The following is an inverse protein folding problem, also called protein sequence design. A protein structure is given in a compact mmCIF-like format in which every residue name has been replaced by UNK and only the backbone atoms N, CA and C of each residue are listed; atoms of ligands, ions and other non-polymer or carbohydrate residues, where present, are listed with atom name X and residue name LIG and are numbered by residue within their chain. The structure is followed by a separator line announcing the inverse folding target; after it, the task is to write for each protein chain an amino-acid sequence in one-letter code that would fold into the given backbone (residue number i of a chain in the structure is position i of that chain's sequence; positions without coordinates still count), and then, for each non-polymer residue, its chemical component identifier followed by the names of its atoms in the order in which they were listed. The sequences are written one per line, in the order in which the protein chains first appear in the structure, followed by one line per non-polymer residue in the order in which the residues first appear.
data_IF_355737874415
#
_entry.id   IF_355737874415
#
_cell.length_a   1.000
_cell.length_b   1.000
_cell.length_c   1.000
_cell.angle_alpha   90.00
_cell.angle_beta   90.00
_cell.angle_gamma   90.00
#
_symmetry.space_group_name_H-M   'P 1'
#
loop_
_entity.id
_entity.type
_entity.pdbx_description
1 polymer ?
#
# COMPACT_ATOMS: atom_id res chain seq x y z
N UNK A 1 17.46 -15.20 -10.48
CA UNK A 1 18.89 -14.67 -9.84
C UNK A 1 19.96 -15.44 -9.82
N UNK A 2 19.98 -17.13 -10.07
CA UNK A 2 21.34 -17.68 -10.09
C UNK A 2 21.84 -17.03 -11.68
N UNK A 3 21.09 -16.84 -12.31
CA UNK A 3 21.87 -16.54 -13.71
C UNK A 3 22.59 -14.91 -14.18
N UNK A 4 21.94 -14.40 -13.33
CA UNK A 4 22.91 -12.96 -12.84
C UNK A 4 23.80 -12.88 -12.19
N UNK A 5 23.73 -13.67 -10.56
CA UNK A 5 24.88 -13.88 -10.38
C UNK A 5 25.78 -14.69 -10.48
N UNK A 6 25.77 -15.60 -11.84
CA UNK A 6 26.98 -16.04 -13.12
C UNK A 6 27.54 -15.29 -13.94
N UNK A 7 26.54 -14.25 -14.03
CA UNK A 7 26.84 -13.25 -14.96
C UNK A 7 26.58 -13.88 -16.32
N UNK A 8 25.65 -14.69 -16.40
CA UNK A 8 25.13 -15.94 -17.33
C UNK A 8 23.35 -15.09 -18.17
N UNK A 9 22.94 -14.07 -17.76
CA UNK A 9 22.02 -13.34 -17.65
C UNK A 9 21.85 -12.39 -19.04
N UNK A 10 21.42 -12.50 -20.18
CA UNK A 10 21.41 -12.24 -21.44
C UNK A 10 20.26 -11.60 -21.60
N UNK A 11 20.10 -9.82 -21.85
CA UNK A 11 18.58 -9.38 -21.77
C UNK A 11 17.92 -9.38 -23.18
N UNK A 12 18.75 -9.74 -24.41
CA UNK A 12 18.95 -9.70 -25.69
C UNK A 12 17.79 -11.00 -26.34
N UNK A 13 18.01 -12.02 -25.24
CA UNK A 13 17.21 -13.47 -25.01
C UNK A 13 15.84 -13.68 -25.05
N UNK A 14 15.57 -12.19 -24.52
CA UNK A 14 14.15 -11.94 -23.97
C UNK A 14 13.48 -10.50 -24.70
N UNK A 15 12.32 -10.66 -25.20
CA UNK A 15 11.79 -9.49 -25.52
C UNK A 15 10.94 -8.87 -24.08
N UNK A 16 10.38 -9.51 -22.91
CA UNK A 16 10.19 -8.34 -21.71
C UNK A 16 9.81 -9.36 -20.93
N UNK A 17 10.03 -8.70 -19.52
CA UNK A 17 9.97 -10.23 -18.53
C UNK A 17 8.37 -9.55 -17.82
N UNK A 18 7.48 -10.62 -17.50
CA UNK A 18 6.51 -10.21 -16.64
C UNK A 18 7.01 -10.90 -15.17
N UNK A 19 7.16 -9.32 -14.45
CA UNK A 19 8.05 -9.20 -13.18
C UNK A 19 6.77 -9.57 -12.15
N UNK A 20 6.56 -10.19 -11.59
CA UNK A 20 5.61 -10.87 -10.50
C UNK A 20 5.90 -10.86 -9.13
N UNK A 21 6.70 -9.57 -8.36
CA UNK A 21 7.03 -9.80 -8.20
C UNK A 21 7.31 -8.22 -7.06
N UNK A 22 7.55 -8.07 -5.96
CA UNK A 22 7.87 -6.55 -5.07
C UNK A 22 9.20 -6.56 -4.88
N UNK A 23 10.37 -7.09 -5.61
CA UNK A 23 11.70 -6.84 -5.55
C UNK A 23 12.08 -6.25 -6.24
N UNK A 24 11.88 -4.52 -5.48
CA UNK A 24 12.59 -3.25 -6.49
C UNK A 24 13.73 -3.78 -6.87
N UNK A 25 14.59 -3.93 -6.06
CA UNK A 25 16.30 -3.56 -6.24
C UNK A 25 16.24 -4.79 -7.46
N UNK A 26 15.87 -6.33 -7.54
CA UNK A 26 16.08 -6.95 -8.45
C UNK A 26 15.31 -6.33 -9.76
N UNK A 27 14.18 -5.87 -9.90
CA UNK A 27 13.65 -5.35 -10.69
C UNK A 27 14.42 -4.24 -11.16
N UNK A 28 14.87 -3.55 -10.14
CA UNK A 28 16.02 -2.36 -11.53
C UNK A 28 17.38 -2.77 -12.03
N UNK A 29 18.21 -3.70 -10.98
CA UNK A 29 18.92 -4.59 -11.66
C UNK A 29 18.82 -5.39 -12.88
N UNK A 30 17.53 -5.44 -13.20
CA UNK A 30 16.93 -6.53 -14.54
C UNK A 30 16.84 -5.02 -15.01
N UNK A 31 16.49 -4.46 -15.27
CA UNK A 31 16.15 -3.26 -16.17
C UNK A 31 17.58 -2.41 -16.39
N UNK A 32 18.39 -2.21 -15.77
CA UNK A 32 19.89 -2.18 -15.19
C UNK A 32 21.03 -2.95 -16.43
N UNK A 33 20.19 -3.92 -16.18
CA UNK A 33 21.18 -4.70 -18.01
C UNK A 33 19.77 -4.65 -19.11
N UNK A 34 19.19 -4.00 -19.15
CA UNK A 34 18.56 -3.49 -20.59
C UNK A 34 17.45 -4.24 -20.61
N UNK A 35 16.78 -5.20 -19.52
CA UNK A 35 15.55 -5.68 -19.70
C UNK A 35 14.63 -5.06 -19.07
N UNK A 36 13.21 -5.23 -20.27
CA UNK A 36 11.85 -4.39 -20.67
C UNK A 36 10.97 -4.76 -19.62
N UNK A 37 10.81 -4.54 -18.28
CA UNK A 37 10.06 -5.11 -17.33
C UNK A 37 8.63 -4.82 -17.71
N UNK A 38 7.57 -5.17 -16.89
CA UNK A 38 6.07 -5.20 -16.90
C UNK A 38 5.62 -5.81 -15.32
N UNK A 39 5.47 -4.52 -14.23
CA UNK A 39 5.54 -3.51 -14.26
C UNK A 39 7.07 -3.28 -14.08
N UNK A 40 7.49 -1.72 -13.92
CA UNK A 40 9.09 -1.16 -13.91
C UNK A 40 9.20 -1.28 -12.49
N UNK A 41 10.76 -1.31 -12.47
CA UNK A 41 10.66 -1.16 -10.86
C UNK A 41 10.58 0.32 -10.16
N UNK A 42 10.48 1.53 -11.18
CA UNK A 42 9.84 2.51 -10.34
C UNK A 42 8.00 2.52 -9.88
N UNK A 43 7.34 2.06 -11.09
CA UNK A 43 6.17 1.47 -10.49
C UNK A 43 5.75 0.95 -9.46
N UNK A 44 6.06 -0.22 -9.53
CA UNK A 44 6.61 -1.34 -8.23
C UNK A 44 6.87 -0.55 -6.87
N UNK A 45 7.96 0.30 -6.46
CA UNK A 45 8.64 0.97 -6.06
C UNK A 45 7.21 1.91 -5.10
N UNK A 46 6.85 2.76 -6.27
CA UNK A 46 5.37 3.41 -6.18
C UNK A 46 4.02 3.12 -5.57
N UNK A 47 4.17 1.49 -5.78
CA UNK A 47 2.86 1.08 -5.44
C UNK A 47 3.22 0.23 -4.19
N UNK A 48 4.38 -0.37 -3.82
CA UNK A 48 4.06 -0.66 -2.26
C UNK A 48 4.51 -0.19 -0.91
N UNK A 49 4.86 1.15 -1.64
CA UNK A 49 4.79 2.06 -0.55
C UNK A 49 4.19 2.76 -0.69
N UNK A 50 2.58 2.82 0.37
CA UNK A 50 1.56 3.91 0.82
C UNK A 50 1.63 5.13 1.05
N UNK A 51 3.00 5.67 1.04
CA UNK A 51 3.34 6.61 1.58
C UNK A 51 4.14 7.52 0.37
N UNK A 52 4.82 6.73 -0.30
CA UNK A 52 5.05 7.41 -1.49
C UNK A 52 4.05 7.02 -2.68
N UNK A 53 3.09 6.27 -3.08
CA UNK A 53 1.81 6.06 -3.52
C UNK A 53 0.91 7.73 -3.29
N UNK A 54 0.77 7.89 -2.13
CA UNK A 54 0.38 8.71 -1.86
C UNK A 54 0.54 10.29 -2.37
N UNK A 55 1.94 10.58 -1.78
CA UNK A 55 2.96 11.54 -2.73
C UNK A 55 3.13 11.60 -3.61
N UNK A 56 2.88 10.64 -4.80
CA UNK A 56 2.76 11.12 -6.24
C UNK A 56 1.60 11.07 -6.76
N UNK A 57 0.35 10.71 -6.24
CA UNK A 57 -0.96 10.67 -6.35
C UNK A 57 -1.61 11.99 -5.81
N UNK A 58 -1.29 12.81 -4.80
CA UNK A 58 -1.98 13.88 -4.36
C UNK A 58 -1.82 15.01 -5.34
N UNK A 59 -0.55 15.42 -6.14
CA UNK A 59 -0.52 16.59 -6.71
C UNK A 59 -1.05 16.37 -8.24
N UNK A 60 -1.83 14.81 -8.74
CA UNK A 60 -2.35 14.50 -9.73
C UNK A 60 -3.77 15.15 -9.57
N UNK A 61 -3.98 15.77 -8.34
CA UNK A 61 -6.34 16.19 -8.37
C UNK A 61 -6.90 14.85 -8.41
N UNK A 62 -6.19 12.88 -7.41
CA UNK A 62 -7.21 12.16 -7.85
C UNK A 62 -7.36 12.38 -6.46
N UNK A 63 -9.04 12.40 -5.69
CA UNK A 63 -9.80 11.97 -4.75
C UNK A 63 -8.98 10.95 -3.54
N UNK A 64 -8.23 11.50 -2.62
CA UNK A 64 -7.98 10.32 -1.44
C UNK A 64 -8.43 10.88 -0.33
N UNK A 65 -8.96 9.70 0.49
CA UNK A 65 -9.27 9.93 2.30
C UNK A 65 -7.90 10.83 2.89
N UNK A 66 -8.03 11.97 3.43
CA UNK A 66 -7.46 12.88 3.97
C UNK A 66 -6.51 11.88 5.00
N UNK A 67 -4.95 11.97 4.69
CA UNK A 67 -3.73 10.95 5.27
C UNK A 67 -2.92 11.77 5.68
N UNK A 68 -2.41 11.78 6.39
CA UNK A 68 -0.88 12.36 7.32
C UNK A 68 0.38 10.93 7.43
N UNK A 69 1.49 11.34 6.81
CA UNK A 69 2.56 10.29 7.03
C UNK A 69 3.52 10.80 8.17
N UNK A 70 3.36 9.53 9.07
CA UNK A 70 3.80 9.82 10.46
C UNK A 70 5.65 10.25 10.20
N UNK A 71 5.97 11.06 10.75
CA UNK A 71 7.70 11.16 10.99
C UNK A 71 8.40 9.92 10.83
N UNK A 72 9.61 9.49 9.98
CA UNK A 72 10.09 8.46 10.13
C UNK A 72 10.75 8.33 11.71
N UNK A 73 11.35 7.21 11.98
CA UNK A 73 12.14 6.35 12.59
C UNK A 73 12.61 5.14 12.37
N UNK A 74 13.67 4.62 13.39
CA UNK A 74 14.19 3.40 13.10
C UNK A 74 13.92 2.85 14.08
N UNK A 75 14.34 0.93 13.95
CA UNK A 75 13.82 0.06 15.02
C UNK A 75 14.57 0.31 15.91
N UNK A 76 15.92 0.61 16.13
CA UNK A 76 16.76 0.59 16.88
C UNK A 76 16.37 2.22 17.91
N UNK A 77 15.85 2.60 17.00
CA UNK A 77 15.75 4.44 17.92
C UNK A 77 14.36 4.17 18.43
N UNK A 78 13.05 3.71 17.91
CA UNK A 78 11.49 4.29 18.47
C UNK A 78 10.93 5.76 18.62
N UNK A 79 10.38 5.78 18.71
CA UNK A 79 9.54 7.37 19.00
C UNK A 79 9.83 7.61 21.03
N UNK A 80 10.87 8.47 20.87
CA UNK A 80 10.68 8.99 22.62
C UNK A 80 9.70 10.06 22.88
N UNK A 81 9.07 10.45 22.35
CA UNK A 81 8.13 11.25 22.04
C UNK A 81 6.87 10.73 21.04
N UNK A 82 5.74 10.82 21.33
CA UNK A 82 4.51 10.87 20.56
C UNK A 82 3.52 11.97 20.63
N UNK A 83 3.59 12.84 20.81
CA UNK A 83 3.16 14.16 21.14
C UNK A 83 2.81 14.39 19.46
N UNK A 84 3.27 14.56 18.67
CA UNK A 84 2.43 14.13 17.18
C UNK A 84 1.63 13.55 16.88
N UNK A 85 1.92 12.29 17.44
CA UNK A 85 0.45 11.45 17.31
C UNK A 85 -0.94 11.90 17.71
N UNK A 86 -0.85 12.30 19.08
CA UNK A 86 -1.96 12.62 19.47
C UNK A 86 -2.56 14.10 19.09
N UNK A 87 -1.60 14.89 18.61
CA UNK A 87 -1.87 16.44 18.03
C UNK A 87 -2.97 15.83 16.30
N UNK A 88 -2.04 14.76 15.47
CA UNK A 88 -2.96 13.93 14.72
C UNK A 88 -4.47 13.89 14.74
N UNK A 89 -4.16 12.91 15.87
CA UNK A 89 -5.18 12.13 16.33
C UNK A 89 -6.69 13.05 16.50
N UNK A 90 -5.94 14.44 17.48
CA UNK A 90 -7.15 15.42 17.65
C UNK A 90 -7.45 16.35 16.58
N UNK A 91 -6.47 16.55 15.79
CA UNK A 91 -7.16 16.94 14.46
C UNK A 91 -7.93 16.38 13.58
N UNK A 92 -7.20 15.12 13.10
CA UNK A 92 -8.00 14.05 11.96
C UNK A 92 -9.15 13.56 13.08
N UNK A 93 -9.55 14.26 14.35
CA UNK A 93 -10.79 13.19 14.81
C UNK A 93 -11.09 11.65 14.56
N UNK A 94 -11.06 10.55 15.75
CA UNK A 94 -11.14 9.64 15.77
C UNK A 94 -12.82 8.88 14.84
N UNK A 95 -12.71 7.89 14.44
CA UNK A 95 -11.69 6.90 14.37
C UNK A 95 -10.96 7.08 13.16
N UNK A 96 -9.73 6.25 13.25
CA UNK A 96 -8.37 6.53 12.24
C UNK A 96 -8.27 5.37 11.97
N UNK A 97 -7.43 5.36 10.57
CA UNK A 97 -6.73 4.16 10.10
C UNK A 97 -5.21 4.30 10.52
N UNK A 98 -4.07 3.75 10.87
CA UNK A 98 -3.15 3.39 10.86
C UNK A 98 -2.71 2.64 9.61
N UNK A 99 -1.66 2.47 9.12
CA UNK A 99 -1.23 2.03 7.94
C UNK A 99 0.21 1.65 7.91
N UNK A 100 0.53 0.84 7.73
CA UNK A 100 2.14 0.99 7.58
C UNK A 100 2.36 0.83 6.06
N UNK A 101 3.72 1.57 5.78
CA UNK A 101 3.63 2.01 4.62
C UNK A 101 4.09 1.06 3.36
N UNK A 102 4.65 -0.17 4.41
CA UNK A 102 4.80 -1.59 3.39
C UNK A 102 3.67 -2.62 3.88
N UNK A 103 3.72 -3.58 2.69
CA UNK A 103 2.28 -4.62 3.57
C UNK A 103 1.36 -4.79 2.40
N UNK A 104 0.79 -5.75 2.79
CA UNK A 104 -0.41 -6.60 1.47
C UNK A 104 -1.86 -7.02 1.87
N UNK A 105 -2.25 -7.37 1.95
CA UNK A 105 -3.92 -8.21 2.20
C UNK A 105 -4.66 -7.72 3.36
N UNK A 106 -4.26 -6.09 3.56
CA UNK A 106 -4.87 -5.73 4.37
C UNK A 106 -4.09 -5.94 5.59
N UNK A 107 -3.19 -6.94 5.67
CA UNK A 107 -2.86 -7.42 7.43
C UNK A 107 -2.36 -5.93 8.16
N UNK A 108 -1.68 -4.97 7.46
CA UNK A 108 -0.77 -3.81 8.31
C UNK A 108 -1.42 -2.50 8.17
N UNK A 109 -2.97 -2.94 8.20
CA UNK A 109 -3.84 -1.76 8.05
C UNK A 109 -4.89 -2.05 10.23
N UNK A 110 -4.60 -1.09 10.53
CA UNK A 110 -5.22 -0.73 11.67
C UNK A 110 -6.05 0.20 11.96
N UNK A 111 -7.24 -0.32 12.75
CA UNK A 111 -8.43 0.53 13.17
C UNK A 111 -8.33 1.51 14.36
N UNK A 112 -8.05 2.37 14.67
CA UNK A 112 -7.89 2.86 16.09
C UNK A 112 -9.73 4.04 16.77
N UNK A 113 -10.13 3.49 17.80
CA UNK A 113 -11.44 4.05 18.31
C UNK A 113 -10.65 5.09 18.41
N UNK A 114 -10.14 5.44 19.31
CA UNK A 114 -9.44 6.49 20.58
C UNK A 114 -7.67 6.60 20.55
N UNK A 115 -7.27 7.63 21.22
CA UNK A 115 -5.70 8.17 21.34
C UNK A 115 -5.63 7.03 22.12
N UNK A 116 -6.03 6.28 23.29
CA UNK A 116 -5.01 5.21 23.53
C UNK A 116 -5.05 3.74 22.76
N UNK A 117 -5.87 3.41 21.57
CA UNK A 117 -4.92 2.67 21.09
C UNK A 117 -4.37 2.75 19.79
N UNK A 118 -4.60 4.10 19.54
CA UNK A 118 -3.76 4.91 18.40
C UNK A 118 -2.43 4.50 19.20
N UNK A 119 -1.98 5.00 20.55
CA UNK A 119 -0.73 5.34 21.04
C UNK A 119 -0.10 3.79 21.24
N UNK A 120 -1.26 2.83 21.32
CA UNK A 120 -0.78 1.36 22.01
C UNK A 120 -0.21 0.78 20.48
N UNK A 121 -0.88 1.51 19.63
CA UNK A 121 -0.46 0.71 18.13
C UNK A 121 0.90 1.10 17.59
N UNK A 122 1.21 2.17 17.50
CA UNK A 122 2.14 2.98 17.40
C UNK A 122 3.81 2.50 18.11
N UNK A 123 3.16 2.23 19.52
CA UNK A 123 4.37 1.11 20.22
C UNK A 123 4.56 0.28 19.83
N UNK A 124 3.54 -0.58 18.84
CA UNK A 124 3.86 -1.89 18.75
C UNK A 124 4.40 -2.55 17.11
N UNK A 125 4.03 -1.08 16.45
CA UNK A 125 5.03 -0.68 15.08
C UNK A 125 6.62 -1.07 15.04
N UNK A 126 7.19 -0.70 16.20
CA UNK A 126 8.64 -1.01 16.07
C UNK A 126 9.55 -0.24 15.26
N UNK A 127 9.29 0.93 14.56
CA UNK A 127 9.90 1.88 14.08
C UNK A 127 9.43 1.35 12.48
N UNK A 128 8.40 0.80 12.16
CA UNK A 128 8.40 0.51 10.77
C UNK A 128 7.21 1.95 10.38
N UNK A 129 8.00 2.25 9.14
CA UNK A 129 7.36 3.62 8.53
C UNK A 129 5.58 3.18 8.43
N UNK A 130 4.69 4.18 8.49
CA UNK A 130 3.74 4.34 8.59
C UNK A 130 2.71 5.40 8.37
N UNK A 131 1.52 5.93 7.86
CA UNK A 131 0.78 6.50 7.73
C UNK A 131 -0.81 6.34 8.47
N UNK A 132 -1.57 8.27 8.86
CA UNK A 132 -2.82 8.03 9.66
C UNK A 132 -3.43 8.31 8.18
N UNK A 133 -4.84 7.77 8.18
CA UNK A 133 -5.77 7.93 6.93
C UNK A 133 -7.20 7.97 7.54
N UNK A 134 -7.95 9.21 7.73
CA UNK A 134 -9.58 8.80 7.76
C UNK A 134 -9.87 7.83 7.23
N UNK A 135 -10.61 7.13 7.56
CA UNK A 135 -11.62 6.16 7.20
C UNK A 135 -12.59 6.90 6.43
N UNK A 136 -13.05 6.09 5.21
CA UNK A 136 -13.98 6.42 4.34
C UNK A 136 -15.58 5.51 5.01
N UNK A 137 -16.12 6.18 5.74
CA UNK A 137 -17.10 5.14 6.26
C UNK A 137 -18.34 4.96 5.82
N UNK A 138 -18.80 5.60 4.46
CA UNK A 138 -19.48 5.00 3.33
C UNK A 138 -19.65 3.83 2.98
N UNK A 139 -18.06 3.12 2.73
CA UNK A 139 -17.96 2.00 2.66
C UNK A 139 -16.58 1.05 3.03
N UNK A 140 -17.08 1.25 4.15
CA UNK A 140 -16.96 0.16 5.28
C UNK A 140 -16.99 -1.43 4.93
N UNK A 141 -15.88 -1.89 4.93
CA UNK A 141 -16.06 -3.44 5.01
C UNK A 141 -16.47 -3.87 3.27
N UNK A 142 -16.22 -2.43 2.06
CA UNK A 142 -16.40 -2.72 1.14
C UNK A 142 -15.68 -2.24 -0.07
N UNK A 143 -14.94 -2.47 -0.54
CA UNK A 143 -14.24 -1.73 -2.14
C UNK A 143 -14.84 -2.08 -3.55
N UNK A 144 -14.60 -1.27 -4.07
CA UNK A 144 -14.01 -1.88 -6.02
C UNK A 144 -12.82 -1.50 -6.07
N UNK A 145 -12.52 -3.09 -6.91
CA UNK A 145 -10.75 -2.88 -7.32
C UNK A 145 -10.59 -3.54 -8.95
N UNK A 146 -10.28 -2.23 -9.22
CA UNK A 146 -10.29 -2.24 -10.85
C UNK A 146 -8.82 -2.61 -11.02
N UNK A 147 -8.32 -3.40 -12.10
CA UNK A 147 -7.17 -4.40 -12.59
C UNK A 147 -7.22 -3.15 -13.91
N UNK A 148 -6.21 -2.46 -14.10
CA UNK A 148 -5.95 -1.88 -15.63
C UNK A 148 -4.47 -2.44 -16.27
N UNK A 149 -4.84 -2.84 -17.57
CA UNK A 149 -3.42 -3.20 -18.07
C UNK A 149 -3.30 -2.18 -19.57
N UNK A 150 -2.19 -1.55 -19.50
CA UNK A 150 -2.00 -0.75 -20.52
C UNK A 150 -2.75 0.88 -19.77
N UNK A 151 -4.03 1.24 -21.16
CA UNK A 151 -4.90 2.33 -20.65
C UNK A 151 -6.18 2.14 -20.46
N UNK A 152 -6.53 0.59 -20.54
CA UNK A 152 -7.64 0.29 -20.19
C UNK A 152 -7.98 -0.36 -18.89
N UNK A 153 -9.26 -0.45 -18.42
CA UNK A 153 -9.90 -1.15 -16.96
C UNK A 153 -10.20 -2.84 -17.50
N UNK A 154 -9.22 -3.53 -17.52
CA UNK A 154 -9.42 -4.84 -17.55
C UNK A 154 -10.42 -5.69 -17.01
N UNK A 155 -10.60 -5.18 -15.96
CA UNK A 155 -12.05 -5.74 -14.93
C UNK A 155 -12.28 -5.11 -13.83
N UNK A 156 -13.51 -4.96 -13.11
CA UNK A 156 -13.28 -4.29 -11.83
C UNK A 156 -14.23 -5.64 -11.13
N UNK A 157 -14.16 -5.96 -10.25
CA UNK A 157 -14.86 -5.94 -8.91
C UNK A 157 -15.20 -5.37 -7.80
N UNK A 158 -16.46 -5.97 -7.17
CA UNK A 158 -17.03 -5.41 -5.84
C UNK A 158 -16.04 -6.46 -4.59
N UNK A 159 -16.02 -5.81 -3.60
CA UNK A 159 -15.44 -6.67 -2.45
C UNK A 159 -16.00 -6.75 -1.57
N UNK A 160 -16.75 -7.28 -0.54
CA UNK A 160 -17.22 -7.24 0.54
C UNK A 160 -16.73 -8.37 1.81
N UNK A 161 -16.63 -7.26 3.37
CA UNK A 161 -16.43 -8.14 4.03
C UNK A 161 -17.55 -9.21 4.50
N UNK A 162 -17.48 -10.31 5.00
CA UNK A 162 -18.48 -11.21 5.35
C UNK A 162 -18.53 -11.42 6.74
N UNK A 163 -17.40 -10.60 7.46
CA UNK A 163 -17.31 -11.17 9.17
C UNK A 163 -17.69 -9.33 9.95
N UNK A 164 -18.15 -8.88 8.99
CA UNK A 164 -18.17 -7.12 9.69
C UNK A 164 -16.64 -6.29 9.95
N UNK A 165 -15.69 -7.11 9.19
CA UNK A 165 -14.83 -6.34 9.69
C UNK A 165 -14.78 -4.89 8.50
N UNK A 166 -13.95 -3.85 9.00
CA UNK A 166 -13.99 -2.62 7.81
C UNK A 166 -12.93 -2.65 6.96
N UNK A 167 -12.14 -4.22 6.83
CA UNK A 167 -11.63 -4.31 5.43
C UNK A 167 -12.23 -5.29 4.65
N UNK A 168 -12.09 -5.20 2.92
CA UNK A 168 -13.05 -6.26 2.41
C UNK A 168 -12.22 -7.33 1.48
N UNK A 169 -10.93 -7.23 2.71
CA UNK A 169 -9.72 -8.28 1.40
C UNK A 169 -10.13 -9.79 1.70
N UNK A 170 -9.76 -10.34 0.42
CA UNK A 170 -10.03 -11.79 0.37
C UNK A 170 -9.52 -12.68 1.01
N UNK A 171 -8.39 -12.03 1.47
CA UNK A 171 -7.30 -12.93 2.32
C UNK A 171 -7.71 -13.22 4.02
N UNK A 172 -8.43 -12.25 4.57
CA UNK A 172 -8.94 -11.98 5.64
C UNK A 172 -10.80 -12.56 5.68
N UNK A 173 -11.05 -13.67 4.46
CA UNK A 173 -12.71 -13.87 4.42
C UNK A 173 -13.48 -13.39 3.62
N UNK A 174 -13.07 -12.12 3.00
CA UNK A 174 -14.03 -10.80 2.39
C UNK A 174 -14.38 -11.97 1.13
N UNK A 175 -15.63 -11.46 0.42
CA UNK A 175 -16.42 -12.10 -1.26
C UNK A 175 -15.66 -10.90 -2.15
N UNK A 176 -16.42 -11.34 -3.28
CA UNK A 176 -15.72 -10.13 -4.74
C UNK A 176 -16.80 -10.89 -5.51
N UNK A 177 -17.70 -9.98 -6.09
CA UNK A 177 -18.20 -10.39 -7.68
C UNK A 177 -18.02 -9.21 -8.80
N UNK A 178 -18.27 -9.47 -9.91
CA UNK A 178 -18.01 -8.73 -10.99
C UNK A 178 -18.68 -7.41 -11.18
N UNK A 179 -17.97 -6.35 -11.23
CA UNK A 179 -18.44 -4.93 -11.17
C UNK A 179 -18.80 -4.17 -12.28
N UNK A 180 -19.68 -3.74 -12.65
CA UNK A 180 -19.77 -2.83 -13.96
C UNK A 180 -19.42 -0.99 -13.48
N UNK A 181 -17.92 -0.70 -14.43
CA UNK A 181 -17.65 0.54 -14.11
C UNK A 181 -18.50 1.79 -14.67
N UNK A 182 -19.24 2.16 -14.04
CA UNK A 182 -20.03 3.34 -14.62
C UNK A 182 -18.95 4.51 -14.78
N UNK A 183 -19.40 5.02 -16.08
CA UNK A 183 -18.88 6.41 -16.47
C UNK A 183 -19.10 8.16 -15.85
#
# INVERSE_FOLDING_TARGET
VSALCRGAFQSEDYDFCLFWDKDVQLAAQLEGLGMRLFNSSDAIAACDDKALTYLRLKPCGIPMPETVIAPKTFSNVGYTDLTFAREIGAQMRYPLIVKECFGSFGMQVYWCRDEAELLERIGKLGGAPFLFQKPVMESLGRDVRVNVVGDRAAAAMLRHSQSGDFRSNLTIGGTMEPHALTR
#
